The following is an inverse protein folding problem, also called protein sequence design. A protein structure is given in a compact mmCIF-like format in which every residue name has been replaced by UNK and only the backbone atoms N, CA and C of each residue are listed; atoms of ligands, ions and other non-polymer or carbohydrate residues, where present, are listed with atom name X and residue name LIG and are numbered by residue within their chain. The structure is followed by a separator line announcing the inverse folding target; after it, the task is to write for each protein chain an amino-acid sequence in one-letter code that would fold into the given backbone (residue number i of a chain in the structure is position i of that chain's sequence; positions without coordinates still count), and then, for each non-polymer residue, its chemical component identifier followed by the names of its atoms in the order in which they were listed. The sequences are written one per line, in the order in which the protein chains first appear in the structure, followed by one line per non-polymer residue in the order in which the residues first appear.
data_IF_139734578482
#
_entry.id   IF_139734578482
#
_cell.length_a   1.000
_cell.length_b   1.000
_cell.length_c   1.000
_cell.angle_alpha   90.00
_cell.angle_beta   90.00
_cell.angle_gamma   90.00
#
_symmetry.space_group_name_H-M   'P 1'
#
loop_
_entity.id
_entity.type
_entity.pdbx_description
1 polymer ?
#
# COMPACT_ATOMS: atom_id res chain seq x y z
N UNK A 1 -37.50 12.82 21.55
CA UNK A 1 -36.75 11.73 21.80
C UNK A 1 -37.38 10.58 21.27
N UNK A 2 -37.07 9.76 19.76
CA UNK A 2 -37.81 8.53 19.44
C UNK A 2 -37.32 7.34 20.73
N UNK A 3 -38.49 6.60 20.88
CA UNK A 3 -38.57 5.64 21.98
C UNK A 3 -38.39 4.74 20.89
N UNK A 4 -36.91 4.50 20.34
CA UNK A 4 -36.51 3.34 19.89
C UNK A 4 -37.01 2.44 19.93
N UNK A 5 -37.81 1.75 18.95
CA UNK A 5 -38.68 0.54 19.33
C UNK A 5 -38.12 -0.67 19.03
N UNK A 6 -37.42 -1.77 20.00
CA UNK A 6 -36.98 -2.59 19.62
C UNK A 6 -36.96 -3.42 18.18
N UNK A 7 -36.59 -3.78 16.88
CA UNK A 7 -36.81 -4.32 16.13
C UNK A 7 -37.38 -5.76 16.31
N UNK A 8 -38.20 -6.50 15.58
CA UNK A 8 -38.49 -7.94 16.17
C UNK A 8 -38.03 -8.67 15.12
N UNK A 9 -37.17 -9.82 15.42
CA UNK A 9 -36.60 -10.86 15.17
C UNK A 9 -37.15 -12.23 14.95
N UNK A 10 -37.86 -12.78 13.75
CA UNK A 10 -38.72 -13.96 13.35
C UNK A 10 -37.86 -15.41 13.72
N UNK A 11 -38.51 -15.97 14.77
CA UNK A 11 -37.94 -17.04 15.19
C UNK A 11 -38.79 -18.50 13.69
N UNK A 12 -37.61 -19.31 13.26
CA UNK A 12 -37.69 -20.30 12.91
C UNK A 12 -37.92 -21.57 13.39
N UNK A 13 -39.00 -22.39 12.70
CA UNK A 13 -39.29 -23.58 13.47
C UNK A 13 -38.64 -25.11 12.62
N UNK A 14 -37.89 -25.77 12.77
CA UNK A 14 -37.16 -26.63 12.09
C UNK A 14 -37.95 -28.04 11.47
N UNK A 15 -39.16 -28.00 11.99
CA UNK A 15 -40.32 -29.36 11.76
C UNK A 15 -41.19 -28.73 10.80
N UNK A 16 -41.76 -29.98 9.75
CA UNK A 16 -42.61 -28.99 8.81
C UNK A 16 -43.82 -29.28 9.36
N UNK A 17 -44.02 -30.47 10.35
CA UNK A 17 -45.69 -30.98 10.28
C UNK A 17 -46.21 -30.28 11.41
N UNK A 18 -45.73 -29.25 12.33
CA UNK A 18 -46.69 -28.58 12.73
C UNK A 18 -46.88 -27.06 11.85
N UNK A 19 -47.74 -27.07 11.33
CA UNK A 19 -47.83 -25.67 10.08
C UNK A 19 -49.94 -25.90 9.99
N UNK A 20 -50.38 -26.08 11.34
CA UNK A 20 -51.54 -25.15 11.54
C UNK A 20 -51.10 -23.83 11.95
N UNK A 21 -51.94 -23.06 10.77
CA UNK A 21 -51.79 -21.46 11.08
C UNK A 21 -50.50 -20.67 11.64
N UNK A 22 -49.27 -20.72 11.20
CA UNK A 22 -48.28 -19.77 11.08
C UNK A 22 -48.07 -18.91 11.79
N UNK A 23 -48.16 -19.40 13.16
CA UNK A 23 -48.11 -17.90 14.33
C UNK A 23 -45.93 -17.77 14.27
N UNK A 24 -45.75 -16.91 13.28
CA UNK A 24 -44.48 -16.21 13.18
C UNK A 24 -44.01 -15.94 14.53
N UNK A 25 -43.43 -16.69 15.70
CA UNK A 25 -42.61 -16.14 17.21
C UNK A 25 -42.00 -14.99 16.89
N UNK A 26 -42.39 -14.24 16.82
CA UNK A 26 -41.15 -12.99 16.62
C UNK A 26 -40.86 -12.43 18.10
N UNK A 27 -39.76 -12.47 18.23
CA UNK A 27 -38.77 -12.02 19.53
C UNK A 27 -37.93 -10.55 19.58
N UNK A 28 -38.34 -9.72 20.45
CA UNK A 28 -37.40 -8.16 20.58
C UNK A 28 -35.91 -8.41 20.08
N UNK A 29 -35.30 -7.83 19.32
CA UNK A 29 -33.89 -7.88 19.64
C UNK A 29 -33.05 -7.34 21.11
N UNK A 30 -32.33 -7.99 21.32
CA UNK A 30 -31.60 -8.30 22.51
C UNK A 30 -30.94 -6.79 22.48
N UNK A 31 -30.68 -5.53 23.53
CA UNK A 31 -30.25 -4.56 23.60
C UNK A 31 -29.02 -4.80 22.94
N UNK A 32 -28.29 -5.96 23.52
CA UNK A 32 -26.90 -6.60 23.48
C UNK A 32 -26.53 -6.16 21.70
N UNK A 33 -27.26 -6.51 20.98
CA UNK A 33 -27.34 -6.61 19.48
C UNK A 33 -27.22 -5.27 19.10
N UNK A 34 -27.42 -4.07 19.40
CA UNK A 34 -27.60 -3.02 19.38
C UNK A 34 -26.28 -1.83 19.96
N UNK A 35 -25.37 -2.87 20.44
CA UNK A 35 -24.15 -2.33 21.31
C UNK A 35 -23.14 -1.96 19.67
N UNK A 36 -22.45 -1.17 19.87
CA UNK A 36 -21.47 -0.13 18.85
C UNK A 36 -20.64 -1.50 18.58
N UNK A 37 -20.29 -1.85 17.35
CA UNK A 37 -19.10 -2.82 16.96
C UNK A 37 -18.13 -1.94 16.56
N UNK A 38 -16.85 -2.84 17.55
CA UNK A 38 -16.00 -2.07 18.18
C UNK A 38 -14.05 -3.42 17.38
N UNK A 39 -13.95 -3.89 16.19
CA UNK A 39 -12.96 -4.30 15.77
C UNK A 39 -11.57 -4.20 16.50
N UNK A 40 -11.11 -3.35 16.91
CA UNK A 40 -10.14 -2.79 17.85
C UNK A 40 -9.83 -3.20 19.38
N UNK A 41 -11.24 -3.07 20.04
CA UNK A 41 -11.20 -3.94 21.08
C UNK A 41 -11.19 -5.42 20.74
N UNK A 42 -12.06 -5.85 20.14
CA UNK A 42 -12.00 -7.19 19.15
C UNK A 42 -10.59 -7.76 19.50
N UNK A 43 -10.13 -7.25 18.91
CA UNK A 43 -8.52 -7.40 18.12
C UNK A 43 -7.92 -7.74 18.95
N UNK A 44 -7.52 -6.36 19.79
CA UNK A 44 -6.65 -6.87 21.28
C UNK A 44 -7.19 -7.17 22.08
N UNK A 45 -8.31 -7.66 23.14
CA UNK A 45 -8.77 -8.46 23.64
C UNK A 45 -8.71 -9.86 23.02
N UNK A 46 -8.89 -10.38 22.05
CA UNK A 46 -8.52 -11.64 21.27
C UNK A 46 -7.75 -12.23 21.56
N UNK A 47 -6.06 -11.48 21.08
CA UNK A 47 -5.17 -11.22 20.90
C UNK A 47 -4.19 -11.64 22.68
N UNK A 48 -4.88 -11.24 22.88
CA UNK A 48 -4.38 -11.49 25.03
C UNK A 48 -5.07 -12.20 25.38
N UNK A 49 -6.03 -12.76 25.38
CA UNK A 49 -6.92 -14.15 25.29
C UNK A 49 -6.32 -15.53 24.88
N UNK A 50 -5.99 -15.07 23.40
CA UNK A 50 -5.50 -16.05 22.33
C UNK A 50 -3.99 -16.73 23.34
N UNK A 51 -3.44 -15.74 23.80
CA UNK A 51 -1.66 -15.77 24.70
C UNK A 51 -2.10 -16.84 25.94
N UNK A 52 -3.11 -17.03 26.55
CA UNK A 52 -3.43 -17.69 27.72
C UNK A 52 -3.76 -19.28 27.54
N UNK A 53 -3.55 -19.60 26.59
CA UNK A 53 -3.93 -20.64 25.92
C UNK A 53 -2.18 -21.86 25.92
N UNK A 54 -1.68 -20.41 25.97
CA UNK A 54 -0.31 -21.26 25.35
C UNK A 54 0.71 -22.13 26.25
N UNK A 55 1.10 -22.64 26.42
CA UNK A 55 1.70 -23.98 27.07
C UNK A 55 3.11 -23.26 27.35
N UNK A 56 4.27 -23.05 28.22
CA UNK A 56 5.00 -22.56 28.43
C UNK A 56 6.02 -23.65 27.95
N UNK A 57 7.12 -22.64 27.14
CA UNK A 57 8.36 -24.13 26.45
C UNK A 57 9.52 -22.94 26.73
N UNK A 58 10.21 -23.75 27.23
CA UNK A 58 11.91 -23.32 27.37
C UNK A 58 13.36 -24.31 26.94
N UNK A 59 14.10 -24.16 26.71
CA UNK A 59 15.27 -24.64 26.33
C UNK A 59 15.72 -25.56 27.70
N UNK A 60 16.48 -26.98 27.87
CA UNK A 60 16.13 -27.13 29.26
C UNK A 60 17.48 -26.44 30.10
N UNK A 61 17.53 -26.00 31.12
CA UNK A 61 18.11 -25.33 31.96
C UNK A 61 19.39 -25.87 32.01
N UNK A 62 19.84 -27.32 31.84
CA UNK A 62 21.10 -28.01 31.38
C UNK A 62 22.05 -28.28 29.97
N UNK A 63 20.91 -27.71 28.87
CA UNK A 63 21.39 -28.22 28.05
C UNK A 63 22.36 -27.20 27.00
N UNK A 64 23.46 -27.62 26.79
CA UNK A 64 25.19 -27.28 26.95
C UNK A 64 26.33 -27.39 28.13
N UNK A 65 25.52 -27.69 29.47
CA UNK A 65 26.09 -27.27 30.28
C UNK A 65 26.63 -28.87 30.90
N UNK A 66 26.56 -29.61 30.33
CA UNK A 66 26.49 -31.16 30.57
C UNK A 66 27.91 -31.82 29.82
N UNK A 67 28.37 -30.46 29.43
CA UNK A 67 29.82 -31.62 28.66
C UNK A 67 30.76 -30.84 29.09
N UNK A 68 31.58 -32.08 29.71
CA UNK A 68 32.90 -31.67 30.24
C UNK A 68 33.97 -31.01 29.22
N UNK A 69 33.50 -30.14 28.92
CA UNK A 69 34.68 -29.82 27.51
C UNK A 69 35.41 -28.43 27.89
N UNK A 70 36.64 -28.93 28.27
CA UNK A 70 37.33 -27.86 28.71
C UNK A 70 38.97 -27.50 27.63
N UNK A 71 39.37 -26.13 27.51
CA UNK A 71 40.29 -25.40 27.18
C UNK A 71 41.33 -26.02 27.37
N UNK A 72 42.15 -26.54 26.63
CA UNK A 72 43.86 -27.16 26.58
C UNK A 72 44.72 -25.75 26.99
N UNK A 73 44.11 -24.44 26.67
CA UNK A 73 45.14 -23.38 26.51
C UNK A 73 45.80 -23.34 25.34
N UNK A 74 46.59 -22.17 24.80
CA UNK A 74 47.73 -22.26 23.89
C UNK A 74 47.38 -22.93 22.50
N UNK A 75 46.08 -22.50 21.37
CA UNK A 75 46.29 -22.23 20.10
C UNK A 75 44.58 -22.20 19.24
N UNK A 76 44.81 -21.51 18.88
CA UNK A 76 42.92 -21.54 18.24
C UNK A 76 42.49 -22.08 17.38
N UNK A 77 41.22 -22.59 17.88
CA UNK A 77 40.18 -23.43 16.88
C UNK A 77 40.22 -24.82 17.12
N UNK A 78 39.68 -25.42 17.98
CA UNK A 78 38.85 -26.98 18.75
C UNK A 78 37.64 -26.45 19.04
N UNK A 79 36.27 -27.09 18.12
CA UNK A 79 35.38 -27.68 18.24
C UNK A 79 35.71 -28.82 19.22
N UNK A 80 35.02 -28.98 20.50
CA UNK A 80 34.54 -30.34 21.46
C UNK A 80 33.67 -31.20 20.42
N UNK A 81 33.99 -32.40 20.27
CA UNK A 81 33.88 -33.57 19.65
C UNK A 81 32.81 -34.65 20.89
N UNK A 82 31.15 -34.82 20.96
CA UNK A 82 31.40 -36.16 22.16
C UNK A 82 31.30 -37.39 21.25
N UNK A 83 31.28 -39.03 21.84
CA UNK A 83 30.71 -40.01 21.08
C UNK A 83 29.30 -40.15 21.69
N UNK A 84 28.27 -41.34 21.00
CA UNK A 84 26.92 -41.12 21.25
C UNK A 84 26.72 -42.86 21.83
N UNK A 85 25.89 -42.95 22.59
CA UNK A 85 24.80 -43.61 22.22
C UNK A 85 23.16 -43.93 22.55
N UNK A 86 22.62 -44.42 22.19
CA UNK A 86 20.67 -44.11 21.75
C UNK A 86 20.39 -45.10 23.29
N UNK A 87 18.99 -44.00 23.17
CA UNK A 87 17.94 -44.51 23.98
C UNK A 87 16.46 -44.79 23.71
N UNK A 88 15.78 -46.01 24.04
CA UNK A 88 14.62 -46.16 23.51
C UNK A 88 13.49 -46.27 24.86
N UNK A 89 12.32 -45.93 24.57
CA UNK A 89 11.61 -45.75 25.44
C UNK A 89 9.98 -45.38 24.52
N UNK A 90 9.22 -45.76 25.07
CA UNK A 90 7.60 -45.77 24.45
C UNK A 90 6.86 -46.07 26.28
N UNK A 91 5.44 -46.20 26.30
CA UNK A 91 4.12 -45.45 25.35
C UNK A 91 3.28 -44.82 26.35
N UNK A 92 1.95 -44.56 25.69
CA UNK A 92 0.77 -43.92 26.09
C UNK A 92 -0.10 -43.00 25.41
N UNK A 93 -1.18 -43.34 25.14
CA UNK A 93 -2.01 -42.64 24.59
C UNK A 93 -3.56 -42.40 26.30
N UNK A 94 -4.14 -40.98 25.72
CA UNK A 94 -5.20 -41.10 26.25
C UNK A 94 -6.74 -40.75 25.77
N UNK A 95 -7.55 -41.85 26.46
CA UNK A 95 -8.95 -41.23 27.14
C UNK A 95 -10.12 -40.53 26.29
N UNK A 96 -10.96 -41.00 26.38
CA UNK A 96 -12.24 -40.49 25.54
C UNK A 96 -12.71 -39.59 27.12
N UNK A 97 -13.87 -38.66 26.86
CA UNK A 97 -15.28 -38.33 27.71
C UNK A 97 -16.27 -37.60 26.65
N UNK A 98 -17.22 -38.06 26.43
CA UNK A 98 -18.71 -37.87 25.95
C UNK A 98 -19.29 -36.88 27.05
N UNK A 99 -20.27 -36.12 26.89
CA UNK A 99 -21.24 -35.33 27.55
C UNK A 99 -22.26 -34.55 26.18
N UNK A 100 -23.24 -35.36 26.39
CA UNK A 100 -24.90 -35.31 25.59
C UNK A 100 -25.11 -33.66 25.38
N UNK A 101 -24.84 -33.47 23.89
CA UNK A 101 -25.82 -32.08 23.73
C UNK A 101 -27.35 -32.65 23.52
N UNK A 102 -28.06 -32.21 24.43
CA UNK A 102 -29.49 -32.56 24.73
C UNK A 102 -30.75 -32.02 23.36
N UNK A 103 -30.98 -33.19 22.74
CA UNK A 103 -31.92 -32.70 21.65
C UNK A 103 -32.14 -33.48 20.58
N UNK A 104 -30.77 -33.35 19.71
CA UNK A 104 -30.76 -34.04 18.83
C UNK A 104 -29.46 -34.45 18.55
N UNK A 105 -30.01 -36.13 18.48
CA UNK A 105 -29.18 -37.22 18.37
C UNK A 105 -28.34 -37.81 17.41
N UNK A 106 -28.81 -36.91 16.51
CA UNK A 106 -28.38 -37.13 14.91
C UNK A 106 -27.89 -36.19 14.35
N UNK A 107 -26.76 -36.43 13.67
CA UNK A 107 -26.01 -35.29 12.86
C UNK A 107 -26.79 -35.37 11.77
N UNK A 108 -27.43 -36.41 11.30
CA UNK A 108 -28.62 -35.86 9.91
C UNK A 108 -29.58 -35.25 10.06
N UNK A 109 -30.07 -35.23 10.97
CA UNK A 109 -31.50 -33.92 11.62
C UNK A 109 -31.04 -32.68 11.75
N UNK A 110 -29.53 -32.64 12.37
CA UNK A 110 -28.81 -31.46 12.41
C UNK A 110 -28.29 -30.76 11.12
N UNK A 111 -28.38 -31.52 10.07
CA UNK A 111 -27.95 -31.39 8.39
C UNK A 111 -29.22 -30.57 7.95
N UNK A 112 -30.23 -31.52 8.12
CA UNK A 112 -31.49 -31.27 7.63
C UNK A 112 -31.84 -29.58 8.01
N UNK A 113 -31.87 -29.63 9.48
CA UNK A 113 -32.21 -28.03 10.14
C UNK A 113 -31.33 -27.19 9.15
N UNK A 114 -30.05 -27.52 8.97
CA UNK A 114 -29.47 -25.98 8.12
C UNK A 114 -29.49 -26.00 7.11
N UNK A 115 -30.25 -27.19 6.37
CA UNK A 115 -30.52 -27.04 4.82
C UNK A 115 -31.44 -26.14 4.82
N UNK A 116 -32.37 -26.34 5.52
CA UNK A 116 -33.36 -25.32 5.58
C UNK A 116 -33.60 -24.01 6.14
N UNK A 117 -32.16 -23.37 7.04
CA UNK A 117 -32.07 -22.33 7.48
C UNK A 117 -31.23 -21.82 6.01
N UNK A 118 -30.66 -22.84 5.25
CA UNK A 118 -29.62 -22.15 4.20
C UNK A 118 -27.96 -22.13 4.88
N UNK A 119 -28.27 -22.25 5.88
CA UNK A 119 -26.56 -22.58 6.69
C UNK A 119 -25.85 -23.12 6.06
N UNK A 120 -26.38 -24.24 5.55
CA UNK A 120 -25.43 -25.73 4.99
C UNK A 120 -24.20 -25.38 4.38
N UNK A 121 -24.71 -24.52 3.51
CA UNK A 121 -22.94 -24.06 2.26
C UNK A 121 -21.73 -23.68 3.23
N UNK A 122 -21.90 -23.07 4.30
CA UNK A 122 -20.56 -22.96 4.93
C UNK A 122 -20.32 -24.07 6.00
N UNK A 123 -21.03 -24.85 6.35
CA UNK A 123 -20.78 -26.17 6.46
C UNK A 123 -19.98 -27.21 5.70
N UNK A 124 -20.13 -26.65 4.66
CA UNK A 124 -19.54 -27.79 3.43
C UNK A 124 -18.79 -27.52 3.16
N UNK A 125 -19.09 -25.99 3.30
CA UNK A 125 -17.19 -24.99 2.85
C UNK A 125 -16.27 -25.31 3.85
N UNK A 126 -16.16 -25.73 5.30
CA UNK A 126 -15.36 -26.21 6.47
C UNK A 126 -15.54 -27.35 6.59
N UNK A 127 -16.28 -28.48 5.77
CA UNK A 127 -15.41 -29.79 5.22
C UNK A 127 -15.04 -29.83 4.52
N UNK A 128 -14.65 -29.44 3.54
CA UNK A 128 -14.08 -28.77 1.82
C UNK A 128 -12.66 -28.58 2.33
N UNK A 129 -12.83 -27.72 3.01
CA UNK A 129 -11.30 -26.58 3.33
C UNK A 129 -10.19 -27.04 4.24
N UNK A 130 -10.44 -28.78 4.42
CA UNK A 130 -9.49 -29.08 5.20
C UNK A 130 -8.15 -29.44 4.46
N UNK A 131 -7.37 -28.36 4.51
CA UNK A 131 -5.90 -28.52 4.06
C UNK A 131 -5.17 -29.01 4.69
N UNK A 132 -3.66 -29.50 4.56
CA UNK A 132 -2.62 -29.59 5.21
C UNK A 132 -1.66 -28.78 5.60
N UNK A 133 -2.07 -28.10 6.97
CA UNK A 133 -0.96 -26.90 6.73
C UNK A 133 0.70 -26.88 6.69
N UNK A 134 1.12 -26.21 5.86
CA UNK A 134 2.22 -25.63 6.04
C UNK A 134 3.16 -25.93 7.32
N UNK A 135 4.58 -26.04 7.13
CA UNK A 135 5.58 -25.50 7.98
C UNK A 135 5.59 -27.25 9.53
N UNK A 136 6.42 -26.91 9.65
CA UNK A 136 6.94 -28.11 11.10
C UNK A 136 5.50 -28.18 12.35
N UNK A 137 4.15 -27.43 11.95
CA UNK A 137 3.56 -28.26 13.08
C UNK A 137 2.64 -29.91 12.56
N UNK A 138 3.31 -29.76 11.18
CA UNK A 138 2.29 -31.20 10.99
C UNK A 138 2.40 -32.30 11.99
N UNK A 139 3.81 -32.36 12.89
CA UNK A 139 3.94 -33.62 13.50
C UNK A 139 2.76 -33.39 15.22
N UNK A 140 2.28 -32.83 15.03
CA UNK A 140 1.02 -32.40 15.99
C UNK A 140 -0.42 -33.01 15.23
N UNK A 141 -1.14 -33.65 15.67
CA UNK A 141 -2.02 -34.20 15.21
C UNK A 141 -3.40 -33.96 16.41
N UNK A 142 -4.23 -32.94 15.22
CA UNK A 142 -5.60 -32.54 15.88
C UNK A 142 -6.43 -32.98 15.55
N UNK A 143 -7.12 -33.78 16.19
CA UNK A 143 -8.44 -34.23 15.67
C UNK A 143 -9.69 -33.61 15.95
N UNK A 144 -10.23 -32.85 15.20
CA UNK A 144 -11.23 -31.91 15.40
C UNK A 144 -12.33 -32.00 14.55
N UNK A 145 -14.02 -32.20 14.81
CA UNK A 145 -15.38 -32.53 13.95
C UNK A 145 -15.08 -30.68 13.03
N UNK A 146 -15.48 -30.95 11.79
CA UNK A 146 -15.26 -30.02 11.03
C UNK A 146 -16.35 -28.60 11.47
N UNK A 147 -15.84 -27.67 11.79
CA UNK A 147 -16.45 -26.09 11.24
C UNK A 147 -17.21 -25.33 12.28
N UNK A 148 -18.20 -26.88 12.95
CA UNK A 148 -19.24 -26.43 13.90
C UNK A 148 -18.88 -26.24 15.25
N UNK A 149 -19.54 -25.19 16.34
CA UNK A 149 -19.08 -24.99 17.84
C UNK A 149 -19.99 -24.75 18.22
N UNK A 150 -20.35 -25.16 19.54
CA UNK A 150 -21.39 -24.90 20.40
C UNK A 150 -21.30 -24.53 21.88
N UNK A 151 -21.71 -22.85 22.14
CA UNK A 151 -21.75 -22.86 22.90
C UNK A 151 -23.06 -22.33 23.73
N UNK A 152 -22.58 -22.23 25.02
CA UNK A 152 -23.61 -22.19 26.06
C UNK A 152 -23.49 -19.95 26.17
N UNK A 153 -24.97 -19.50 26.20
CA UNK A 153 -25.22 -18.21 26.53
C UNK A 153 -24.55 -17.83 27.84
N UNK A 154 -24.27 -18.46 28.73
CA UNK A 154 -24.04 -17.74 29.97
C UNK A 154 -22.57 -17.83 30.24
N UNK A 155 -21.74 -18.82 29.15
CA UNK A 155 -20.21 -18.86 29.03
C UNK A 155 -19.89 -18.64 27.64
N UNK A 156 -20.13 -17.66 27.08
CA UNK A 156 -19.90 -16.85 25.67
C UNK A 156 -18.26 -16.09 25.83
N UNK A 157 -17.99 -17.21 24.94
CA UNK A 157 -16.39 -16.44 24.74
C UNK A 157 -15.64 -15.90 23.48
N UNK A 158 -15.34 -14.39 23.57
CA UNK A 158 -14.67 -14.23 22.20
C UNK A 158 -13.55 -14.81 21.58
N UNK A 159 -13.03 -16.14 21.80
CA UNK A 159 -12.34 -16.88 21.02
C UNK A 159 -13.39 -17.74 20.00
N UNK A 160 -14.43 -17.53 20.67
CA UNK A 160 -15.02 -18.70 19.53
C UNK A 160 -16.22 -18.09 18.74
N UNK A 161 -16.31 -16.38 19.57
CA UNK A 161 -17.02 -15.52 18.09
C UNK A 161 -16.90 -15.12 17.33
N UNK A 162 -15.39 -14.38 17.58
CA UNK A 162 -13.93 -14.04 16.94
C UNK A 162 -13.09 -14.73 16.77
N UNK A 163 -13.16 -15.83 15.68
CA UNK A 163 -12.19 -16.56 15.88
C UNK A 163 -10.66 -16.10 14.84
N UNK A 164 -9.72 -15.56 15.48
CA UNK A 164 -8.87 -15.10 15.31
C UNK A 164 -8.80 -13.10 15.27
N UNK A 165 -9.53 -13.22 15.87
CA UNK A 165 -10.34 -11.04 16.16
C UNK A 165 -11.17 -10.74 15.20
N UNK A 166 -11.85 -11.50 14.05
CA UNK A 166 -12.12 -10.99 13.14
C UNK A 166 -13.69 -11.20 13.69
N UNK A 167 -14.69 -10.05 13.23
CA UNK A 167 -15.65 -9.81 13.77
C UNK A 167 -16.79 -10.77 12.47
N UNK A 168 -18.18 -11.10 13.10
CA UNK A 168 -19.46 -11.25 12.05
C UNK A 168 -18.95 -12.99 11.59
N UNK A 169 -18.30 -14.00 12.77
CA UNK A 169 -18.97 -15.45 12.74
C UNK A 169 -20.39 -15.67 13.00
N UNK A 170 -21.04 -16.55 11.68
CA UNK A 170 -22.29 -16.77 11.87
C UNK A 170 -22.37 -17.68 13.19
N UNK A 171 -23.30 -17.18 13.58
CA UNK A 171 -24.17 -17.69 14.98
C UNK A 171 -25.89 -18.08 15.05
N UNK A 172 -25.91 -19.09 15.29
CA UNK A 172 -28.03 -19.98 15.34
C UNK A 172 -27.51 -19.76 16.56
N UNK A 173 -29.09 -18.86 16.92
CA UNK A 173 -29.23 -18.81 18.29
C UNK A 173 -30.51 -19.87 18.40
N UNK A 174 -30.86 -20.40 19.64
CA UNK A 174 -32.00 -20.64 20.07
C UNK A 174 -33.01 -19.74 20.16
N UNK A 175 -34.35 -19.75 20.65
CA UNK A 175 -35.08 -19.07 21.18
C UNK A 175 -34.92 -18.23 22.67
N UNK A 176 -34.63 -19.67 23.32
CA UNK A 176 -34.18 -19.63 24.99
C UNK A 176 -33.25 -18.89 25.21
N UNK A 177 -32.08 -18.98 24.17
CA UNK A 177 -30.89 -18.75 24.35
C UNK A 177 -30.65 -16.92 24.29
N UNK A 178 -31.73 -16.68 22.74
CA UNK A 178 -31.63 -15.35 22.87
C UNK A 178 -32.57 -14.61 23.87
N UNK A 179 -33.24 -14.75 24.57
CA UNK A 179 -34.50 -14.27 25.77
C UNK A 179 -33.15 -13.90 26.84
N UNK A 180 -32.31 -15.31 26.87
CA UNK A 180 -31.51 -14.92 27.97
C UNK A 180 -29.88 -14.05 27.93
N UNK A 181 -30.18 -13.15 26.85
CA UNK A 181 -28.84 -12.70 26.53
C UNK A 181 -29.34 -10.78 27.17
N UNK A 182 -30.72 -10.32 27.20
CA UNK A 182 -30.76 -9.52 27.96
C UNK A 182 -30.83 -9.40 29.56
N UNK A 183 -31.12 -10.70 30.37
CA UNK A 183 -31.10 -10.96 31.52
C UNK A 183 -29.46 -10.53 31.62
N UNK A 184 -28.64 -11.23 31.40
CA UNK A 184 -27.18 -11.23 31.14
C UNK A 184 -26.24 -10.01 30.99
N UNK A 185 -26.32 -9.05 29.74
CA UNK A 185 -26.07 -8.09 29.66
C UNK A 185 -26.73 -6.73 29.81
N UNK A 186 -27.92 -6.68 30.22
CA UNK A 186 -28.96 -6.29 30.18
C UNK A 186 -29.08 -4.77 29.71
N UNK A 187 -29.33 -3.45 29.38
CA UNK A 187 -29.70 -2.39 28.03
C UNK A 187 -28.67 -1.49 28.89
N UNK A 188 -28.61 -0.03 27.85
CA UNK A 188 -27.99 0.92 28.08
C UNK A 188 -28.41 1.70 29.12
N UNK A 189 -29.53 1.30 29.80
CA UNK A 189 -29.55 2.27 30.64
C UNK A 189 -30.35 1.45 32.31
N UNK A 190 -30.63 0.31 32.03
CA UNK A 190 -30.67 -0.74 32.86
C UNK A 190 -29.49 -1.56 33.22
N UNK A 191 -28.72 -2.09 34.36
CA UNK A 191 -28.25 -2.53 34.51
C UNK A 191 -28.07 -4.10 34.40
N UNK A 192 -27.36 -5.36 34.48
CA UNK A 192 -27.10 -6.30 34.10
C UNK A 192 -27.79 -7.13 35.44
N UNK A 193 -28.58 -7.89 35.40
CA UNK A 193 -29.26 -8.59 37.02
C UNK A 193 -27.77 -9.48 37.03
N UNK A 194 -27.23 -10.58 36.45
CA UNK A 194 -25.87 -11.26 36.16
C UNK A 194 -24.63 -11.13 36.16
N UNK A 195 -24.48 -9.63 35.90
CA UNK A 195 -23.10 -8.81 35.88
C UNK A 195 -22.47 -8.05 36.81
N UNK A 196 -22.72 -7.69 38.09
CA UNK A 196 -22.39 -6.79 38.86
C UNK A 196 -21.91 -5.81 38.16
N UNK A 197 -23.02 -4.62 38.08
CA UNK A 197 -22.31 -3.11 37.93
C UNK A 197 -22.01 -2.85 36.42
N UNK A 198 -22.63 -4.23 35.76
CA UNK A 198 -21.87 -4.26 34.04
C UNK A 198 -23.61 -3.10 33.67
N UNK A 199 -23.08 -2.35 33.10
CA UNK A 199 -23.60 -1.34 31.36
C UNK A 199 -23.14 -1.90 29.95
N UNK A 200 -24.10 -1.46 28.89
CA UNK A 200 -23.69 -1.91 27.56
C UNK A 200 -22.95 -0.74 27.63
N UNK A 201 -22.20 -0.35 26.81
CA UNK A 201 -21.56 0.50 26.33
C UNK A 201 -21.95 1.19 25.32
N UNK A 202 -21.66 2.48 25.81
CA UNK A 202 -22.58 3.66 24.72
C UNK A 202 -21.47 4.21 23.73
N UNK A 203 -21.82 4.36 22.56
CA UNK A 203 -20.86 4.71 21.20
C UNK A 203 -21.10 6.45 21.45
N UNK A 204 -19.63 6.46 20.90
CA UNK A 204 -19.56 8.15 20.95
C UNK A 204 -20.28 9.04 20.55
N UNK A 205 -20.87 8.59 19.02
CA UNK A 205 -21.84 9.43 18.08
C UNK A 205 -23.03 8.27 17.87
N UNK A 206 -24.38 9.26 18.24
CA UNK A 206 -25.32 8.29 18.10
C UNK A 206 -25.79 7.68 16.88
N UNK A 207 -25.52 8.72 15.84
CA UNK A 207 -25.69 8.00 14.05
C UNK A 207 -24.43 7.81 13.87
N UNK A 208 -23.87 6.77 13.07
CA UNK A 208 -22.52 6.41 12.47
C UNK A 208 -22.83 6.84 11.07
N UNK A 209 -24.23 6.83 10.60
CA UNK A 209 -23.60 7.30 9.33
C UNK A 209 -23.24 8.94 8.82
N UNK A 210 -22.03 9.06 8.66
CA UNK A 210 -21.72 10.51 8.86
C UNK A 210 -21.90 10.81 7.52
N UNK A 211 -21.69 10.36 5.83
CA UNK A 211 -22.35 10.61 5.14
C UNK A 211 -23.74 11.54 4.46
N UNK A 212 -24.66 10.91 6.08
CA UNK A 212 -25.99 10.80 5.57
C UNK A 212 -25.65 12.63 6.77
N UNK A 213 -25.13 12.87 7.65
CA UNK A 213 -25.02 13.79 8.44
C UNK A 213 -24.33 14.91 7.70
N UNK A 214 -23.61 14.65 6.93
CA UNK A 214 -22.79 15.71 5.95
C UNK A 214 -24.14 16.53 5.10
N UNK A 215 -24.62 15.39 4.28
CA UNK A 215 -25.49 15.86 3.22
C UNK A 215 -26.75 16.22 4.08
N UNK A 216 -27.44 16.11 4.80
CA UNK A 216 -28.29 17.04 5.68
C UNK A 216 -28.33 18.58 5.15
N UNK A 217 -29.66 19.13 5.39
CA UNK A 217 -29.97 20.33 4.22
C UNK A 217 -29.53 21.57 5.27
N UNK A 218 -29.48 20.92 6.81
CA UNK A 218 -29.22 21.99 7.61
C UNK A 218 -27.31 22.10 7.57
N UNK A 219 -26.55 21.30 7.45
CA UNK A 219 -24.68 21.35 7.04
C UNK A 219 -24.86 22.15 5.94
N UNK A 220 -24.92 21.29 5.05
CA UNK A 220 -24.80 21.57 3.59
C UNK A 220 -25.21 23.10 2.85
N UNK A 221 -26.63 24.00 3.58
CA UNK A 221 -26.90 25.12 3.75
C UNK A 221 -25.80 26.25 4.46
N UNK A 222 -25.52 25.54 5.12
CA UNK A 222 -23.99 26.62 5.41
C UNK A 222 -22.85 26.45 4.93
N UNK A 223 -22.37 24.92 4.30
CA UNK A 223 -21.36 24.58 4.77
C UNK A 223 -20.82 25.27 2.87
N UNK A 224 -20.02 26.23 2.68
CA UNK A 224 -18.97 26.91 1.70
C UNK A 224 -19.01 26.17 0.37
N UNK A 225 -18.92 26.50 -0.45
CA UNK A 225 -19.30 25.66 -1.67
C UNK A 225 -17.13 25.61 -1.97
N UNK A 226 -17.05 24.16 -2.57
CA UNK A 226 -16.05 23.40 -2.79
C UNK A 226 -14.76 24.24 -3.73
N UNK A 227 -13.70 25.07 -3.31
CA UNK A 227 -12.40 25.91 -3.79
C UNK A 227 -11.91 24.50 -5.62
N UNK A 228 -12.51 24.41 -6.41
CA UNK A 228 -11.79 23.55 -7.33
C UNK A 228 -10.36 24.07 -7.93
N UNK A 229 -10.12 25.07 -7.62
CA UNK A 229 -9.19 25.80 -8.35
C UNK A 229 -7.74 25.73 -7.37
N UNK A 230 -6.94 24.05 -7.61
CA UNK A 230 -5.73 24.09 -6.70
C UNK A 230 -4.40 24.97 -7.79
N UNK A 231 -4.36 26.05 -7.30
CA UNK A 231 -3.25 26.77 -8.01
C UNK A 231 -1.60 26.33 -7.31
N UNK A 232 -1.29 25.30 -8.52
CA UNK A 232 -0.19 25.11 -8.28
C UNK A 232 0.89 25.88 -8.92
N UNK A 233 2.54 25.74 -8.11
CA UNK A 233 3.32 26.88 -8.50
C UNK A 233 3.79 26.25 -9.63
N UNK A 234 3.80 27.32 -10.79
CA UNK A 234 4.62 26.54 -12.23
C UNK A 234 5.99 26.47 -12.21
N UNK A 235 6.74 25.95 -12.83
CA UNK A 235 7.76 25.99 -12.72
C UNK A 235 8.31 27.35 -13.99
N UNK A 236 8.82 28.27 -13.20
CA UNK A 236 9.67 29.92 -13.74
C UNK A 236 10.36 29.29 -14.93
N UNK A 237 10.16 29.88 -15.92
CA UNK A 237 10.57 29.49 -17.09
C UNK A 237 11.09 31.34 -17.57
N UNK A 238 12.88 30.70 -17.89
CA UNK A 238 13.51 32.07 -18.54
C UNK A 238 12.89 32.83 -19.78
N UNK A 239 12.59 33.55 -19.53
CA UNK A 239 12.06 34.53 -20.66
C UNK A 239 12.82 34.57 -21.67
N UNK A 240 14.11 35.09 -21.59
CA UNK A 240 15.16 35.09 -22.38
C UNK A 240 15.78 33.47 -23.68
N UNK A 241 15.57 32.90 -22.84
CA UNK A 241 15.52 31.30 -23.57
C UNK A 241 14.45 30.58 -24.14
N UNK A 242 13.31 31.26 -23.53
CA UNK A 242 11.89 30.59 -23.98
C UNK A 242 11.40 31.64 -24.49
N UNK A 243 11.31 31.31 -25.93
CA UNK A 243 10.44 32.56 -26.87
C UNK A 243 8.87 32.72 -26.38
N UNK A 244 7.90 31.56 -26.33
CA UNK A 244 7.04 31.69 -25.41
C UNK A 244 6.52 32.51 -24.27
N UNK A 245 7.15 32.64 -23.89
CA UNK A 245 7.10 33.09 -22.58
C UNK A 245 8.04 34.65 -22.48
N UNK A 246 8.69 35.18 -23.33
CA UNK A 246 8.66 35.58 -23.82
C UNK A 246 8.02 37.21 -24.28
N UNK A 247 7.22 36.11 -25.33
CA UNK A 247 5.67 36.88 -25.70
C UNK A 247 4.60 37.06 -25.36
N UNK A 248 4.56 36.09 -23.89
CA UNK A 248 3.48 36.77 -22.96
C UNK A 248 4.20 37.70 -22.14
N UNK A 249 5.12 38.27 -22.11
CA UNK A 249 5.87 39.14 -21.23
C UNK A 249 6.01 40.80 -22.69
N UNK A 250 6.43 39.84 -23.56
CA UNK A 250 6.45 41.47 -25.01
C UNK A 250 6.27 40.68 -25.87
N UNK A 251 4.99 41.05 -26.35
CA UNK A 251 4.57 40.87 -27.76
C UNK A 251 5.14 41.31 -28.78
N UNK A 252 5.70 42.44 -28.85
CA UNK A 252 6.77 43.17 -29.24
C UNK A 252 8.03 42.35 -29.88
N UNK A 253 8.46 41.58 -28.92
CA UNK A 253 9.81 40.81 -29.24
C UNK A 253 9.45 39.60 -30.74
N UNK A 254 8.13 39.44 -30.77
CA UNK A 254 8.06 38.85 -32.43
C UNK A 254 8.06 39.81 -33.51
N UNK A 255 7.89 40.70 -33.82
CA UNK A 255 8.27 41.69 -34.53
C UNK A 255 9.31 42.47 -34.78
N UNK A 256 10.18 42.47 -33.30
CA UNK A 256 11.89 42.65 -33.20
C UNK A 256 12.76 41.80 -33.86
N UNK A 257 12.05 40.30 -33.34
CA UNK A 257 13.12 38.87 -33.66
C UNK A 257 12.56 39.15 -35.43
N UNK A 258 11.52 39.60 -35.83
CA UNK A 258 11.01 39.00 -37.66
C UNK A 258 11.75 40.05 -38.01
N UNK A 259 12.03 41.44 -37.50
CA UNK A 259 12.66 42.36 -38.71
C UNK A 259 14.54 42.08 -37.84
N UNK A 260 14.81 41.68 -37.82
CA UNK A 260 16.21 41.24 -36.94
C UNK A 260 16.67 40.31 -38.36
N UNK A 261 15.49 39.04 -38.79
CA UNK A 261 15.86 38.03 -39.31
C UNK A 261 15.74 38.44 -40.98
N UNK A 262 15.08 39.47 -41.04
CA UNK A 262 14.61 40.35 -42.48
C UNK A 262 16.31 41.31 -42.48
N UNK A 263 16.54 41.76 -42.21
CA UNK A 263 18.06 42.09 -42.05
C UNK A 263 18.86 41.69 -42.23
N UNK A 264 19.18 40.55 -41.12
CA UNK A 264 20.30 39.31 -41.97
C UNK A 264 20.22 38.57 -42.53
N UNK A 265 19.30 38.13 -43.59
CA UNK A 265 19.20 38.07 -45.16
C UNK A 265 19.46 38.75 -45.59
N UNK A 266 18.93 40.29 -45.68
CA UNK A 266 19.35 41.46 -46.54
C UNK A 266 21.24 41.63 -46.42
N UNK A 267 21.69 41.62 -45.16
CA UNK A 267 22.84 41.93 -45.10
C UNK A 267 24.09 40.68 -45.87
N UNK A 268 23.17 39.27 -45.22
CA UNK A 268 23.99 38.16 -45.84
C UNK A 268 24.29 38.15 -47.98
N UNK A 269 23.18 38.68 -48.02
CA UNK A 269 22.31 38.88 -49.64
C UNK A 269 23.87 39.97 -49.99
N UNK A 270 23.58 41.67 -49.37
CA UNK A 270 24.29 41.90 -49.75
C UNK A 270 26.27 42.32 -49.63
N UNK A 271 26.55 41.53 -48.72
CA UNK A 271 27.97 40.90 -48.30
C UNK A 271 28.04 39.80 -49.60
N UNK A 272 27.24 38.99 -50.16
CA UNK A 272 27.54 37.72 -51.04
C UNK A 272 27.46 38.68 -52.55
N UNK A 273 26.81 39.53 -52.67
CA UNK A 273 27.13 40.19 -53.86
C UNK A 273 28.53 41.06 -53.78
N UNK A 274 28.46 42.00 -52.63
CA UNK A 274 30.15 42.70 -52.42
C UNK A 274 31.31 41.50 -53.10
N UNK A 275 30.76 40.42 -52.57
CA UNK A 275 31.82 39.19 -52.69
C UNK A 275 31.75 38.91 -53.79
N UNK A 276 31.35 38.61 -54.63
CA UNK A 276 30.80 38.42 -56.21
C UNK A 276 31.70 39.58 -57.10
N UNK A 277 31.13 40.77 -56.42
CA UNK A 277 31.77 41.93 -57.69
C UNK A 277 33.25 41.80 -56.89
N UNK A 278 33.67 41.63 -55.94
CA UNK A 278 35.73 41.21 -55.93
C UNK A 278 36.21 40.33 -56.72
N UNK A 279 35.06 39.48 -56.85
CA UNK A 279 35.17 37.55 -57.25
C UNK A 279 35.59 38.21 -59.19
N UNK A 280 34.93 39.11 -59.59
CA UNK A 280 35.22 39.74 -60.78
C UNK A 280 36.42 39.30 -61.52
N UNK A 281 36.91 38.46 -61.97
CA UNK A 281 38.35 37.82 -62.95
C UNK A 281 38.63 39.58 -63.07
N UNK A 282 40.47 39.31 -62.12
CA UNK A 282 41.33 40.60 -62.78
C UNK A 282 41.25 40.55 -64.27
N UNK A 283 41.62 41.27 -64.91
CA UNK A 283 41.49 40.86 -66.46
C UNK A 283 42.95 39.97 -66.86
N UNK A 284 43.63 38.96 -67.99
CA UNK A 284 44.49 38.28 -67.97
C UNK A 284 45.42 39.53 -68.04
N UNK A 285 45.58 40.71 -68.83
CA UNK A 285 46.17 41.81 -68.82
C UNK A 285 46.69 42.64 -67.60
N UNK A 286 45.47 42.62 -66.62
CA UNK A 286 46.12 43.42 -65.29
C UNK A 286 46.52 42.16 -64.25
N UNK A 287 46.90 41.31 -64.64
CA UNK A 287 47.25 40.01 -63.63
C UNK A 287 48.68 39.45 -64.54
N UNK A 288 48.91 39.73 -65.61
CA UNK A 288 50.17 39.77 -66.23
C UNK A 288 51.10 40.83 -65.98
N UNK A 289 50.75 42.21 -65.44
CA UNK A 289 50.93 43.13 -65.14
C UNK A 289 51.55 43.02 -63.61
N UNK A 290 50.72 42.23 -62.51
CA UNK A 290 50.90 42.58 -60.96
C UNK A 290 51.91 41.52 -60.78
N UNK A 291 51.90 39.89 -61.42
CA UNK A 291 52.73 39.00 -61.22
C UNK A 291 53.91 39.21 -61.27
N UNK A 292 54.63 39.60 -62.52
CA UNK A 292 56.01 40.04 -62.79
C UNK A 292 56.29 41.29 -61.88
N UNK A 293 56.00 42.39 -61.30
CA UNK A 293 56.52 43.54 -59.92
C UNK A 293 56.54 42.37 -59.05
N UNK A 294 55.58 41.76 -58.52
CA UNK A 294 56.35 40.78 -57.31
C UNK A 294 57.40 39.78 -57.73
N UNK A 295 57.82 39.31 -59.04
CA UNK A 295 58.77 38.07 -58.96
C UNK A 295 59.96 38.86 -59.05
N UNK A 296 60.07 40.32 -59.65
CA UNK A 296 61.22 41.16 -59.96
C UNK A 296 61.57 41.47 -58.52
N UNK A 297 60.94 42.10 -58.02
CA UNK A 297 61.08 42.61 -55.85
C UNK A 297 61.92 41.36 -55.33
N UNK A 298 61.84 40.41 -55.71
CA UNK A 298 62.18 38.67 -55.29
C UNK A 298 63.53 38.91 -56.02
N UNK A 299 63.71 38.99 -57.26
CA UNK A 299 64.97 38.40 -57.84
C UNK A 299 65.78 39.66 -57.73
N UNK A 300 65.77 40.81 -57.30
CA UNK A 300 66.33 41.68 -56.44
C UNK A 300 66.80 41.70 -55.52
N UNK A 301 66.40 40.22 -54.48
CA UNK A 301 66.78 40.27 -53.30
C UNK A 301 68.04 38.73 -53.15
N UNK A 302 67.85 38.28 -54.42
CA UNK A 302 68.39 36.86 -54.34
C UNK A 302 69.93 36.46 -54.94
N UNK A 303 70.44 37.44 -55.10
CA UNK A 303 71.86 37.64 -55.47
C UNK A 303 72.92 38.71 -55.50
N UNK A 304 73.89 38.97 -54.35
CA UNK A 304 74.61 39.94 -54.34
C UNK A 304 76.15 39.20 -54.99
N UNK A 305 75.82 39.36 -56.45
CA UNK A 305 76.97 39.04 -57.36
C UNK A 305 77.05 39.96 -58.14
N UNK A 306 78.60 40.60 -58.83
CA UNK A 306 79.31 41.58 -59.14
C UNK A 306 78.52 42.62 -60.32
N UNK A 307 76.81 42.30 -60.13
CA UNK A 307 76.05 43.39 -61.39
C UNK A 307 75.16 43.72 -60.03
N UNK A 308 74.87 43.65 -59.28
CA UNK A 308 74.36 43.98 -58.01
C UNK A 308 75.12 45.72 -57.67
N UNK A 309 76.31 45.49 -58.18
CA UNK A 309 77.48 47.05 -57.38
C UNK A 309 77.00 48.13 -58.69
N UNK A 310 76.59 47.76 -59.97
CA UNK A 310 76.28 49.05 -60.69
C UNK A 310 74.98 49.49 -60.63
N UNK A 311 73.89 48.94 -60.33
CA UNK A 311 72.57 49.61 -59.62
C UNK A 311 72.69 50.25 -58.85
N UNK A 312 73.34 49.24 -57.68
CA UNK A 312 73.39 50.28 -56.59
C UNK A 312 74.33 51.59 -56.15
N UNK A 313 75.65 51.41 -57.57
CA UNK A 313 76.20 52.71 -57.56
C UNK A 313 75.43 54.39 -58.50
N UNK A 314 74.14 53.79 -59.31
CA UNK A 314 73.60 54.65 -60.07
C UNK A 314 72.82 55.07 -59.16
N UNK A 315 72.17 54.17 -58.12
CA UNK A 315 71.83 55.06 -56.84
C UNK A 315 71.73 55.55 -56.32
N UNK A 316 73.09 55.09 -55.84
CA UNK A 316 74.19 56.55 -54.70
C UNK A 316 74.32 57.70 -55.49
N UNK A 317 75.07 57.36 -56.86
CA UNK A 317 75.48 58.47 -58.04
C UNK A 317 74.24 59.85 -58.05
N UNK A 318 73.05 59.10 -58.51
CA UNK A 318 72.03 59.95 -57.89
C UNK A 318 71.63 60.50 -56.79
N UNK A 319 71.94 60.29 -55.90
CA UNK A 319 71.78 60.61 -54.31
C UNK A 319 72.69 61.34 -53.89
N UNK A 320 74.11 61.46 -54.17
CA UNK A 320 75.06 62.17 -54.09
C UNK A 320 75.35 63.72 -54.66
N UNK A 321 74.52 63.76 -55.22
CA UNK A 321 74.32 65.91 -55.73
C UNK A 321 73.19 66.17 -54.65
#
# INVERSE_FOLDING_TARGET
MAAAARPLVTVHNLDSDMATDGATTALALPSVMKAPIRPDIVNHTHANMAKNRRQPYAVSKKTGHQTSAESSGYRPRRLPYPPCPRRRHSPRRPGSLRDSAEGIEKTSTAIKALKQIGAYPDAEKAKDSHAIRPGKGKMRNRRNVPGVEVINVERLNLLKLAPGGHLGRFVVWTKSAFEKLDSIYGSFDKPSEKKKGYLLPRAKMVNADVPRIINSDEVQSVVRPIKKEVKRAPMKKNPLKNFNTMLKLNPYAKTARRMALLAEEQRVKAKKEKLDKKRKQISKEAATTIKPSGKVWYQTMISDSNYTEFENFTKWLGVSQ
#
